data_IF_125403811334
#
_entry.id   IF_125403811334
#
_cell.length_a   1.000
_cell.length_b   1.000
_cell.length_c   1.000
_cell.angle_alpha   90.00
_cell.angle_beta   90.00
_cell.angle_gamma   90.00
#
_symmetry.space_group_name_H-M   'P 1'
#
loop_
_entity.id
_entity.type
_entity.pdbx_description
1 polymer ?
#
# COMPACT_ATOMS: atom_id res chain seq x y z
N UNK A 1 2.50 9.65 3.90
CA UNK A 1 1.29 9.04 3.94
C UNK A 1 1.62 7.52 4.24
N UNK A 2 1.38 6.91 5.04
CA UNK A 2 1.22 5.36 5.07
C UNK A 2 -0.20 4.88 5.06
N UNK A 3 -0.45 4.23 3.58
CA UNK A 3 -1.49 3.37 3.20
C UNK A 3 -2.59 4.23 2.50
N UNK A 4 -2.41 5.31 2.25
CA UNK A 4 -3.52 6.11 2.31
C UNK A 4 -3.73 6.74 0.34
N UNK A 5 -2.92 6.72 -0.05
CA UNK A 5 -2.39 7.52 -1.24
C UNK A 5 -3.41 6.58 -2.62
N UNK A 6 -2.86 5.27 -2.31
CA UNK A 6 -3.66 4.10 -3.12
C UNK A 6 -5.60 3.70 -3.06
N UNK A 7 -5.54 4.66 -2.64
CA UNK A 7 -7.06 4.41 -2.01
C UNK A 7 -7.65 6.02 -2.83
N UNK A 8 -6.66 7.00 -2.85
CA UNK A 8 -7.26 8.45 -3.44
C UNK A 8 -7.84 7.26 -5.14
N UNK A 9 -8.81 8.42 -5.90
CA UNK A 9 -9.07 8.43 -7.16
C UNK A 9 -7.89 8.72 -8.17
N UNK A 10 -7.11 9.57 -7.41
CA UNK A 10 -5.83 9.72 -8.39
C UNK A 10 -4.60 9.68 -7.25
N UNK A 11 -3.75 9.07 -7.04
CA UNK A 11 -2.95 8.11 -6.06
C UNK A 11 -1.63 9.44 -6.36
N UNK A 12 -1.44 9.90 -7.85
CA UNK A 12 -0.15 10.81 -8.07
C UNK A 12 -0.64 12.22 -7.62
N UNK A 13 -1.48 12.66 -8.17
CA UNK A 13 -2.22 14.06 -7.79
C UNK A 13 -2.69 13.95 -6.29
N UNK A 14 -2.78 13.18 -5.77
CA UNK A 14 -2.87 12.91 -4.50
C UNK A 14 -1.73 13.21 -3.33
N UNK A 15 -0.14 12.12 -4.26
CA UNK A 15 0.65 12.64 -3.63
C UNK A 15 1.58 13.98 -3.91
N UNK A 16 1.61 14.66 -5.29
CA UNK A 16 1.31 16.01 -5.26
C UNK A 16 1.11 16.94 -4.38
N UNK A 17 -0.51 17.06 -3.97
CA UNK A 17 -0.72 17.33 -3.18
C UNK A 17 -0.39 17.64 -1.58
N UNK A 18 0.45 16.15 -1.02
CA UNK A 18 0.81 15.80 -0.01
C UNK A 18 2.23 16.79 0.19
N UNK A 19 2.93 16.65 -1.19
CA UNK A 19 3.94 17.19 -1.36
C UNK A 19 4.53 18.60 -1.14
N UNK A 20 3.75 18.93 -1.93
CA UNK A 20 3.15 21.07 -1.91
C UNK A 20 3.29 21.38 -0.69
N UNK A 21 2.71 20.41 0.51
CA UNK A 21 2.32 21.24 1.87
C UNK A 21 3.87 21.38 2.51
N UNK A 22 4.26 20.27 2.47
CA UNK A 22 5.51 20.13 2.92
C UNK A 22 6.75 21.11 2.54
N UNK A 23 7.69 22.08 3.18
CA UNK A 23 8.29 23.28 3.50
C UNK A 23 9.58 23.12 2.30
N UNK A 24 10.21 23.72 2.06
CA UNK A 24 11.49 23.96 1.44
C UNK A 24 12.54 23.23 2.41
N UNK A 25 13.12 21.80 1.85
CA UNK A 25 14.41 21.35 2.51
C UNK A 25 13.48 19.81 3.73
N UNK A 26 11.86 20.35 3.67
CA UNK A 26 11.20 18.89 4.13
C UNK A 26 11.52 17.48 3.76
N UNK A 27 10.96 17.04 4.65
CA UNK A 27 10.91 15.50 3.78
C UNK A 27 9.89 14.86 3.38
N UNK A 28 9.52 13.54 2.65
CA UNK A 28 8.18 13.72 2.33
C UNK A 28 8.20 12.22 1.88
N UNK A 29 7.46 11.33 2.43
CA UNK A 29 7.76 9.52 3.04
C UNK A 29 6.10 9.53 2.44
N UNK A 30 5.94 8.23 1.54
CA UNK A 30 5.01 7.25 1.56
C UNK A 30 5.21 5.67 1.23
N UNK A 31 4.10 5.47 1.79
CA UNK A 31 3.85 3.67 1.04
C UNK A 31 2.62 3.75 0.20
N UNK A 32 2.93 2.99 -0.93
CA UNK A 32 1.70 1.89 -1.46
C UNK A 32 1.94 0.79 -1.93
N UNK A 33 0.44 0.53 -2.51
CA UNK A 33 0.95 -0.69 -2.76
C UNK A 33 1.34 -1.20 -4.25
N UNK A 34 2.17 -2.26 -4.23
CA UNK A 34 2.98 -2.61 -5.47
C UNK A 34 1.94 -3.59 -6.42
N UNK A 35 2.20 -3.51 -7.55
CA UNK A 35 1.50 -4.69 -8.79
C UNK A 35 1.98 -5.85 -8.70
N UNK A 36 3.33 -5.50 -8.60
CA UNK A 36 4.75 -6.92 -8.60
C UNK A 36 4.40 -7.45 -7.33
N UNK A 37 4.37 -8.86 -7.58
CA UNK A 37 3.73 -9.35 -6.33
C UNK A 37 2.84 -9.51 -5.67
N UNK A 38 1.41 -8.73 -5.82
CA UNK A 38 0.12 -9.10 -6.05
C UNK A 38 -0.65 -9.00 -7.14
N UNK A 39 0.04 -9.85 -8.10
CA UNK A 39 -0.60 -9.60 -9.46
C UNK A 39 -2.18 -10.62 -9.25
N UNK A 40 -2.01 -11.79 -8.40
CA UNK A 40 -2.90 -12.70 -8.18
C UNK A 40 -4.38 -12.07 -7.20
N UNK A 41 -3.77 -10.99 -6.99
CA UNK A 41 -5.36 -9.96 -6.31
C UNK A 41 -5.91 -9.61 -7.13
N UNK A 42 -4.36 -8.69 -8.20
CA UNK A 42 -5.22 -7.56 -9.57
C UNK A 42 -6.28 -8.32 -10.44
N UNK A 43 -5.62 -9.48 -10.41
CA UNK A 43 -6.49 -10.64 -11.64
C UNK A 43 -7.92 -11.31 -11.00
N UNK A 44 -7.55 -11.95 -9.35
CA UNK A 44 -8.93 -12.69 -9.29
C UNK A 44 -9.46 -12.03 -8.17
N UNK A 45 -8.98 -11.37 -7.11
CA UNK A 45 -10.03 -10.46 -6.05
C UNK A 45 -10.22 -9.19 -6.25
N UNK A 46 -9.99 -8.23 -7.37
CA UNK A 46 -10.12 -7.08 -7.32
C UNK A 46 -10.87 -7.04 -8.14
N UNK A 47 -11.72 -7.86 -9.43
CA UNK A 47 -12.86 -8.10 -10.28
C UNK A 47 -13.90 -8.14 -8.96
N UNK A 48 -13.76 -9.24 -8.44
CA UNK A 48 -14.82 -9.81 -7.57
C UNK A 48 -15.07 -8.33 -6.71
N UNK A 49 -14.20 -8.19 -6.03
CA UNK A 49 -14.35 -6.79 -5.33
C UNK A 49 -14.94 -5.86 -6.05
N UNK A 50 -14.36 -5.49 -6.85
CA UNK A 50 -15.16 -4.18 -7.95
C UNK A 50 -16.78 -4.33 -8.30
N UNK A 51 -16.86 -5.54 -8.72
CA UNK A 51 -18.34 -5.78 -9.15
C UNK A 51 -19.23 -5.78 -8.22
N UNK A 52 -18.64 -7.05 -7.32
CA UNK A 52 -19.48 -7.27 -5.99
C UNK A 52 -19.28 -6.98 -4.74
N UNK A 53 -18.24 -7.27 -4.04
CA UNK A 53 -18.40 -7.10 -3.08
C UNK A 53 -18.13 -5.56 -2.24
N UNK A 54 -17.30 -4.62 -2.76
CA UNK A 54 -17.64 -3.50 -1.95
C UNK A 54 -19.12 -2.43 -2.30
N UNK A 55 -19.60 -3.12 -3.18
CA UNK A 55 -20.61 -2.82 -3.18
C UNK A 55 -22.44 -3.52 -1.62
N UNK A 56 -21.62 -4.47 -1.42
CA UNK A 56 -22.59 -5.41 -0.74
C UNK A 56 -22.48 -4.51 0.88
N UNK A 57 -23.76 -4.58 1.82
CA UNK A 57 -24.02 -4.07 2.71
C UNK A 57 -22.92 -4.06 3.69
N UNK A 58 -22.34 -3.52 4.47
CA UNK A 58 -20.78 -3.79 5.12
C UNK A 58 -21.55 -5.55 6.15
N UNK A 59 -22.71 -5.32 6.94
CA UNK A 59 -22.70 -5.63 7.90
C UNK A 59 -22.89 -7.49 7.14
N UNK A 60 -23.42 -8.03 5.94
CA UNK A 60 -23.10 -8.50 5.26
C UNK A 60 -22.28 -9.41 4.59
N UNK A 61 -21.23 -8.52 4.83
CA UNK A 61 -20.04 -8.77 3.51
C UNK A 61 -19.46 -9.01 4.65
N UNK A 62 -19.58 -8.87 6.08
CA UNK A 62 -18.64 -8.90 7.30
C UNK A 62 -18.89 -11.04 7.37
N UNK A 63 -20.11 -11.05 7.75
CA UNK A 63 -20.49 -12.02 7.26
C UNK A 63 -20.13 -13.31 6.61
N UNK A 64 -20.23 -12.79 5.02
CA UNK A 64 -19.47 -13.39 4.40
C UNK A 64 -18.09 -13.80 4.17
N UNK A 65 -17.28 -12.80 4.77
CA UNK A 65 -15.98 -12.78 5.16
C UNK A 65 -15.32 -13.81 5.96
N UNK A 66 -16.77 -14.65 6.79
CA UNK A 66 -15.90 -15.45 8.02
C UNK A 66 -15.12 -16.89 7.14
N UNK A 67 -15.97 -17.58 6.40
CA UNK A 67 -15.44 -18.54 5.34
C UNK A 67 -13.90 -18.50 4.83
N UNK A 68 -13.78 -17.28 4.33
CA UNK A 68 -12.32 -16.34 3.78
C UNK A 68 -11.31 -16.35 5.06
N UNK A 69 -11.53 -16.29 5.89
CA UNK A 69 -10.57 -15.22 7.22
C UNK A 69 -10.13 -16.87 7.56
N UNK A 70 -11.52 -17.77 8.18
CA UNK A 70 -10.59 -18.79 8.60
C UNK A 70 -10.23 -20.00 7.55
N UNK A 71 -10.40 -19.78 6.14
CA UNK A 71 -8.87 -20.42 5.89
C UNK A 71 -7.50 -19.64 5.68
N UNK A 72 -7.41 -18.52 5.65
CA UNK A 72 -6.56 -17.55 5.72
C UNK A 72 -5.96 -18.13 7.21
N UNK A 73 -6.20 -17.92 8.32
CA UNK A 73 -6.09 -18.04 9.67
C UNK A 73 -5.41 -19.13 9.51
N UNK A 74 -6.05 -20.39 9.35
CA UNK A 74 -5.49 -21.49 9.99
C UNK A 74 -4.67 -21.88 8.70
N UNK A 75 -4.42 -21.36 7.63
CA UNK A 75 -3.23 -21.57 6.62
C UNK A 75 -1.98 -20.66 7.40
N UNK A 76 -2.63 -19.68 7.90
CA UNK A 76 -0.92 -18.66 8.89
C UNK A 76 -0.81 -19.87 9.87
N UNK A 77 -1.61 -19.95 10.78
CA UNK A 77 -1.22 -20.82 12.03
C UNK A 77 -0.51 -22.27 11.47
N UNK A 78 -0.74 -22.71 10.47
CA UNK A 78 -0.50 -23.85 10.16
C UNK A 78 1.23 -23.99 9.27
N UNK A 79 1.33 -23.06 8.46
CA UNK A 79 2.48 -22.77 7.73
C UNK A 79 3.13 -21.78 7.71
N UNK A 80 2.87 -20.76 8.57
CA UNK A 80 3.73 -19.56 8.68
C UNK A 80 4.22 -18.92 10.08
N UNK A 81 4.27 -20.13 10.56
CA UNK A 81 5.38 -19.98 12.34
C UNK A 81 5.98 -19.11 12.10
N UNK A 82 6.79 -17.57 13.06
CA UNK A 82 7.74 -16.95 12.62
C UNK A 82 9.13 -17.81 12.78
N UNK A 83 10.66 -17.68 12.49
CA UNK A 83 11.55 -17.89 12.77
C UNK A 83 11.94 -17.38 14.23
N UNK A 84 12.90 -17.81 14.96
CA UNK A 84 13.76 -17.35 16.42
C UNK A 84 13.71 -15.37 15.67
N UNK A 85 14.25 -15.18 14.25
CA UNK A 85 14.35 -13.97 14.03
C UNK A 85 13.65 -12.85 13.60
N UNK A 86 12.66 -13.68 13.97
CA UNK A 86 11.27 -13.36 13.76
C UNK A 86 10.91 -12.49 11.87
N UNK A 87 11.78 -14.30 10.97
CA UNK A 87 11.27 -13.98 9.96
C UNK A 87 10.55 -14.95 9.49
N UNK A 88 9.64 -14.80 8.23
CA UNK A 88 8.98 -15.95 7.81
C UNK A 88 9.59 -16.67 6.88
N UNK A 89 8.82 -18.36 6.72
CA UNK A 89 9.02 -19.13 5.55
C UNK A 89 9.65 -18.52 4.21
N UNK A 90 10.89 -18.73 3.96
CA UNK A 90 11.46 -18.01 2.90
C UNK A 90 10.45 -18.37 1.31
N UNK A 91 10.32 -19.72 1.34
CA UNK A 91 9.62 -20.52 0.20
C UNK A 91 8.70 -20.01 0.01
N UNK A 92 7.56 -19.52 1.08
CA UNK A 92 6.23 -19.29 0.71
C UNK A 92 6.05 -18.49 0.30
N UNK A 93 4.95 -17.74 -0.46
CA UNK A 93 4.29 -16.29 -0.90
C UNK A 93 4.01 -15.36 0.16
N UNK A 94 4.46 -14.21 0.48
CA UNK A 94 4.21 -13.08 1.63
C UNK A 94 4.85 -13.92 2.43
N UNK A 95 5.89 -14.67 2.95
CA UNK A 95 6.51 -15.29 4.04
C UNK A 95 6.46 -14.32 5.04
N UNK A 96 6.97 -13.14 5.15
CA UNK A 96 7.64 -11.99 6.66
C UNK A 96 6.24 -11.31 6.59
N UNK A 97 5.13 -11.38 5.82
CA UNK A 97 3.77 -10.58 5.77
C UNK A 97 3.07 -11.57 6.69
N UNK A 98 2.78 -12.59 6.20
CA UNK A 98 2.12 -13.71 6.88
C UNK A 98 2.39 -14.26 8.47
N UNK A 99 3.74 -14.10 8.42
CA UNK A 99 4.43 -14.60 9.77
C UNK A 99 3.92 -13.53 10.47
N UNK A 100 4.31 -12.19 10.13
CA UNK A 100 3.84 -11.24 11.23
C UNK A 100 2.34 -11.37 11.82
N UNK A 101 1.32 -11.72 10.60
CA UNK A 101 0.44 -12.00 11.37
C UNK A 101 0.45 -12.90 11.91
N UNK A 102 1.01 -14.11 12.39
CA UNK A 102 1.12 -15.57 12.58
C UNK A 102 0.10 -15.12 14.50
N UNK A 103 0.66 -14.30 15.01
CA UNK A 103 0.31 -14.30 16.30
C UNK A 103 -1.22 -13.07 16.35
N UNK A 104 -1.89 -12.72 15.19
CA UNK A 104 -3.07 -12.11 15.27
C UNK A 104 -4.57 -13.60 15.77
N UNK A 105 -4.64 -12.67 16.69
CA UNK A 105 -6.23 -13.82 16.94
C UNK A 105 -7.30 -13.36 15.12
N UNK A 106 -8.57 -14.60 15.51
CA UNK A 106 -8.99 -14.70 14.37
C UNK A 106 -10.25 -13.36 14.11
N UNK A 107 -10.44 -12.75 14.71
CA UNK A 107 -11.49 -11.44 14.11
C UNK A 107 -10.17 -10.65 13.78
N UNK A 108 -9.10 -10.48 14.26
CA UNK A 108 -8.13 -9.67 13.42
C UNK A 108 -8.05 -10.13 11.59
N UNK A 109 -7.55 -11.54 11.62
CA UNK A 109 -7.59 -11.91 9.88
C UNK A 109 -8.85 -11.37 10.03
N UNK A 110 -10.11 -11.76 10.05
CA UNK A 110 -11.25 -11.49 9.48
C UNK A 110 -11.67 -10.06 9.24
N UNK A 111 -11.01 -8.79 10.25
CA UNK A 111 -10.96 -7.37 9.74
C UNK A 111 -10.26 -7.35 8.54
N UNK A 112 -8.92 -8.01 8.51
CA UNK A 112 -8.29 -7.62 7.34
C UNK A 112 -8.78 -8.32 5.69
N UNK A 113 -9.46 -9.23 6.03
CA UNK A 113 -10.00 -9.94 4.43
C UNK A 113 -11.07 -9.33 4.75
N UNK A 114 -11.94 -8.46 5.43
CA UNK A 114 -12.95 -7.80 5.41
C UNK A 114 -12.56 -6.20 4.45
N UNK A 115 -11.20 -5.89 5.02
CA UNK A 115 -11.06 -4.66 4.97
C UNK A 115 -10.61 -4.41 3.22
N UNK A 116 -9.73 -5.83 3.07
CA UNK A 116 -9.63 -5.59 1.31
C UNK A 116 -10.60 -5.96 0.49
N UNK A 117 -11.57 -6.82 0.72
CA UNK A 117 -13.08 -6.95 0.15
C UNK A 117 -14.27 -5.87 0.11
N UNK A 118 -13.77 -4.96 1.04
CA UNK A 118 -15.25 -3.94 1.18
C UNK A 118 -14.20 -2.55 0.77
N UNK A 119 -13.32 -2.62 0.42
CA UNK A 119 -12.50 -1.03 -0.50
C UNK A 119 -13.22 -0.69 -1.58
N UNK A 120 -14.04 0.69 -1.92
CA UNK A 120 -14.21 0.28 -3.45
C UNK A 120 -12.98 0.52 -3.99
N UNK A 121 -12.18 1.66 -4.41
CA UNK A 121 -10.96 2.12 -4.62
C UNK A 121 -9.67 1.65 -3.83
N UNK A 122 -8.68 0.90 -4.54
CA UNK A 122 -7.41 0.26 -4.50
C UNK A 122 -6.82 0.49 -5.75
N UNK A 123 -5.82 1.01 -5.59
CA UNK A 123 -4.55 0.96 -6.90
C UNK A 123 -3.32 0.08 -6.45
N UNK A 124 -3.32 -1.25 -7.50
CA UNK A 124 -1.99 -1.47 -7.26
C UNK A 124 -1.18 -0.96 -8.23
N UNK A 125 0.17 0.08 -7.92
CA UNK A 125 0.84 -0.03 -8.71
C UNK A 125 2.35 -0.32 -9.13
N UNK A 126 2.77 -0.21 -10.48
CA UNK A 126 4.12 -0.16 -10.97
C UNK A 126 5.23 0.24 -10.61
N UNK A 127 6.06 -0.27 -10.36
CA UNK A 127 7.49 0.77 -10.25
C UNK A 127 7.38 1.87 -11.22
N UNK A 128 7.34 1.68 -12.75
CA UNK A 128 6.97 2.76 -13.85
C UNK A 128 6.11 3.94 -13.39
N UNK A 129 4.63 3.52 -12.67
CA UNK A 129 3.83 4.75 -12.54
C UNK A 129 4.20 5.50 -11.15
N UNK A 130 4.89 4.91 -10.45
CA UNK A 130 5.26 5.58 -9.12
C UNK A 130 6.76 6.57 -9.01
N UNK A 131 7.69 5.79 -10.21
CA UNK A 131 9.18 6.51 -10.19
C UNK A 131 9.00 7.95 -10.36
N UNK A 132 8.01 7.78 -11.64
CA UNK A 132 7.77 9.45 -11.72
C UNK A 132 7.70 10.39 -10.80
N UNK A 133 6.96 10.00 -9.94
CA UNK A 133 6.31 11.09 -8.62
C UNK A 133 7.33 12.19 -8.08
N UNK A 134 8.37 11.06 -8.05
CA UNK A 134 9.86 11.90 -7.46
C UNK A 134 10.54 12.62 -8.06
N UNK A 135 10.41 12.62 -9.45
CA UNK A 135 11.13 13.05 -10.76
C UNK A 135 11.63 14.27 -10.50
N UNK A 136 10.95 15.27 -10.12
CA UNK A 136 10.48 16.87 -10.29
C UNK A 136 10.40 17.79 -8.92
N UNK A 137 11.33 18.69 -8.50
CA UNK A 137 10.90 19.37 -7.02
C UNK A 137 11.33 18.94 -5.80
N UNK A 138 12.57 17.46 -6.05
CA UNK A 138 13.32 16.67 -4.82
C UNK A 138 14.27 16.77 -5.05
N UNK A 139 15.69 16.54 -4.43
CA UNK A 139 16.28 15.77 -3.93
C UNK A 139 16.53 14.81 -3.44
N UNK A 140 17.84 13.77 -3.29
CA UNK A 140 17.88 13.09 -2.58
C UNK A 140 17.21 11.77 -2.17
N UNK A 141 16.10 11.13 -3.46
CA UNK A 141 14.91 10.39 -3.51
C UNK A 141 15.46 9.51 -3.79
N UNK A 142 14.55 8.22 -2.98
CA UNK A 142 14.97 7.24 -2.98
C UNK A 142 13.33 6.40 -3.39
N UNK A 143 13.11 5.65 -4.05
CA UNK A 143 11.99 4.73 -4.36
C UNK A 143 12.45 3.22 -3.90
N UNK A 144 11.91 2.56 -3.29
CA UNK A 144 11.97 0.93 -2.76
C UNK A 144 11.06 -0.08 -3.16
N UNK A 145 11.40 -0.99 -3.41
CA UNK A 145 10.27 -2.18 -3.20
C UNK A 145 10.03 -2.52 -1.29
N UNK A 146 9.23 -2.42 -1.09
CA UNK A 146 8.90 -3.05 0.50
C UNK A 146 8.16 -4.76 -0.16
N UNK A 147 9.23 -5.12 0.56
CA UNK A 147 8.88 -6.93 0.78
C UNK A 147 8.16 -7.27 -0.46
N UNK A 148 8.36 -6.76 -1.22
CA UNK A 148 8.46 -7.45 -2.76
C UNK A 148 7.04 -7.58 -3.58
N UNK A 149 6.39 -6.47 -2.50
CA UNK A 149 4.44 -5.88 -3.03
C UNK A 149 4.04 -4.63 -2.76
N UNK A 150 4.89 -3.97 -2.26
CA UNK A 150 4.61 -2.44 -2.01
C UNK A 150 5.85 -1.89 -2.43
N UNK A 151 5.72 -0.04 -2.76
CA UNK A 151 6.75 0.93 -2.83
C UNK A 151 6.52 1.84 -1.95
N UNK A 152 8.15 2.32 -1.24
CA UNK A 152 8.23 3.11 -0.51
C UNK A 152 8.89 3.90 -1.07
N UNK A 153 8.62 5.27 -1.12
CA UNK A 153 9.43 6.89 -1.11
C UNK A 153 10.04 7.51 -0.48
N UNK A 154 10.49 7.89 -0.68
CA UNK A 154 11.52 9.00 0.49
C UNK A 154 12.27 9.67 -0.41
N UNK A 155 11.52 11.54 -0.32
CA UNK A 155 12.64 12.32 -0.82
C UNK A 155 12.79 13.83 0.20
N UNK A 156 13.64 14.84 -0.14
CA UNK A 156 13.66 16.01 0.24
C UNK A 156 13.09 17.10 -0.99
N UNK A 157 12.10 17.85 -0.11
CA UNK A 157 11.48 18.88 -1.03
C UNK A 157 12.23 19.89 -1.91
N UNK A 158 12.38 20.32 -2.94
CA UNK A 158 13.29 20.78 -3.27
C UNK A 158 12.54 22.35 -4.31
N UNK A 159 12.22 23.47 -3.66
CA UNK A 159 11.74 24.32 -4.08
C UNK A 159 12.66 25.34 -5.04
N UNK A 160 13.06 25.37 -6.16
CA UNK A 160 13.18 26.21 -6.97
C UNK A 160 12.95 27.77 -6.12
N UNK A 161 13.74 28.55 -5.79
CA UNK A 161 12.92 30.07 -5.46
C UNK A 161 13.03 30.76 -6.98
N UNK A 162 12.27 31.43 -7.16
CA UNK A 162 11.98 32.02 -8.29
C UNK A 162 12.88 33.35 -7.42
N UNK A 163 13.95 34.08 -8.65
CA UNK A 163 14.42 35.17 -8.22
C UNK A 163 13.13 36.06 -8.70
N UNK A 164 12.92 36.61 -8.52
CA UNK A 164 12.38 37.95 -9.06
C UNK A 164 13.12 38.66 -8.76
N UNK A 165 13.20 38.55 -10.54
CA UNK A 165 14.27 40.14 -10.63
C UNK A 165 13.27 41.17 -10.86
N UNK A 166 13.72 41.98 -9.58
CA UNK A 166 12.96 43.34 -9.29
C UNK A 166 13.94 43.90 -10.77
N UNK A 167 13.65 44.19 -11.39
CA UNK A 167 13.81 45.56 -13.01
C UNK A 167 12.96 46.46 -12.40
N UNK A 168 13.63 47.38 -11.36
CA UNK A 168 13.49 49.27 -11.11
C UNK A 168 14.66 50.04 -12.05
N UNK A 169 13.73 50.08 -13.33
CA UNK A 169 14.29 50.82 -14.21
C UNK A 169 14.10 52.40 -13.77
#
# INVERSE_FOLDING_TARGET
SVGVLHHLPDPAAGFASQASRVRDGGRVAFWVYGQEGNEWITRYVDPVRKAVTSKLPAAFLRLACIPPAAVLWAVIKLFYRPRADGKGPAKLPYGDYFAALYHYPFDEIHANVFDQLVTPVAHYLREEEVRPWLASGFRDAALRSHRGYSWTGLATVCRSKAVVVESHG
#
